data_IF_270359571613
#
_entry.id   IF_270359571613
#
_cell.length_a   1.000
_cell.length_b   1.000
_cell.length_c   1.000
_cell.angle_alpha   90.00
_cell.angle_beta   90.00
_cell.angle_gamma   90.00
#
_symmetry.space_group_name_H-M   'P 1'
#
loop_
_entity.id
_entity.type
_entity.pdbx_description
1 polymer ?
#
# COMPACT_ATOMS: atom_id res chain seq x y z
N UNK A 1 -0.20 12.52 -18.94
CA UNK A 1 1.32 12.12 -19.26
C UNK A 1 2.19 11.84 -17.82
N UNK A 2 1.97 10.93 -17.27
CA UNK A 2 2.18 10.67 -16.00
C UNK A 2 3.78 10.76 -15.45
N UNK A 3 4.33 11.36 -14.81
CA UNK A 3 5.19 11.91 -14.26
C UNK A 3 6.02 10.67 -13.36
N UNK A 4 6.71 9.87 -14.28
CA UNK A 4 7.71 9.43 -13.42
C UNK A 4 8.83 10.20 -12.77
N UNK A 5 9.03 10.54 -11.61
CA UNK A 5 9.80 11.71 -10.78
C UNK A 5 9.90 11.47 -9.44
N UNK A 6 10.91 11.33 -8.71
CA UNK A 6 11.40 11.19 -7.28
C UNK A 6 11.98 12.79 -7.13
N UNK A 7 11.64 13.02 -5.26
CA UNK A 7 12.55 14.14 -5.03
C UNK A 7 11.77 14.79 -3.95
N UNK A 8 11.87 14.67 -2.88
CA UNK A 8 11.42 16.01 -1.67
C UNK A 8 9.85 16.86 -2.18
N UNK A 9 9.45 16.26 -2.98
CA UNK A 9 7.92 16.72 -2.66
C UNK A 9 7.07 16.00 -2.04
N UNK A 10 6.32 16.73 -0.84
CA UNK A 10 5.14 16.43 -0.34
C UNK A 10 3.78 15.36 -1.45
N UNK A 11 3.77 14.29 -1.27
CA UNK A 11 2.74 13.28 -1.90
C UNK A 11 1.31 14.53 -2.06
N UNK A 12 0.41 14.67 -2.95
CA UNK A 12 -0.65 15.75 -3.38
C UNK A 12 -1.33 14.12 -2.39
N UNK A 13 -2.99 15.10 -1.79
CA UNK A 13 -3.72 14.20 -1.57
C UNK A 13 -4.63 13.44 -2.13
N UNK A 14 -4.56 13.66 -3.71
CA UNK A 14 -5.13 12.96 -4.70
C UNK A 14 -4.13 11.21 -4.78
N UNK A 15 -2.53 11.79 -5.04
CA UNK A 15 -2.13 10.50 -4.67
C UNK A 15 -1.66 9.74 -4.21
N UNK A 16 -2.01 9.97 -2.44
CA UNK A 16 -2.19 9.42 -1.49
C UNK A 16 -3.30 8.30 -1.68
N UNK A 17 -4.90 8.86 -1.87
CA UNK A 17 -5.72 8.52 -2.07
C UNK A 17 -5.98 7.34 -3.07
N UNK A 18 -5.25 7.42 -4.54
CA UNK A 18 -4.76 6.57 -5.27
C UNK A 18 -3.88 5.19 -5.49
N UNK A 19 -2.44 5.41 -4.09
CA UNK A 19 -1.62 4.20 -3.60
C UNK A 19 -2.94 3.65 -2.28
N UNK A 20 -3.44 4.13 -1.95
CA UNK A 20 -4.57 4.02 -0.85
C UNK A 20 -5.47 2.53 -1.62
N UNK A 21 -6.25 3.11 -2.83
CA UNK A 21 -7.24 2.51 -3.68
C UNK A 21 -6.46 1.36 -4.25
N UNK A 22 -4.92 1.60 -4.81
CA UNK A 22 -4.42 0.38 -5.29
C UNK A 22 -4.05 -0.72 -4.22
N UNK A 23 -3.70 -0.36 -3.15
CA UNK A 23 -3.30 -1.26 -1.98
C UNK A 23 -4.41 -2.25 -1.67
N UNK A 24 -5.69 -1.64 -1.83
CA UNK A 24 -6.54 -2.04 -1.88
C UNK A 24 -7.36 -3.15 -2.35
N UNK A 25 -7.39 -2.87 -3.47
CA UNK A 25 -7.07 -3.37 -5.10
C UNK A 25 -6.39 -4.67 -4.92
N UNK A 26 -5.26 -4.45 -4.64
CA UNK A 26 -4.38 -5.81 -4.49
C UNK A 26 -4.61 -6.63 -3.40
N UNK A 27 -5.02 -6.18 -2.02
CA UNK A 27 -5.05 -7.25 -1.15
C UNK A 27 -6.77 -7.81 -1.31
N UNK A 28 -7.63 -6.88 -2.09
CA UNK A 28 -8.83 -7.92 -2.52
C UNK A 28 -8.58 -8.65 -3.34
N UNK A 29 -7.62 -8.72 -4.44
CA UNK A 29 -7.51 -9.27 -5.75
C UNK A 29 -7.20 -10.92 -5.05
N UNK A 30 -6.75 -11.21 -3.99
CA UNK A 30 -6.36 -12.06 -2.55
C UNK A 30 -7.44 -12.82 -2.08
N UNK A 31 -8.33 -11.87 -2.16
CA UNK A 31 -9.42 -12.39 -0.76
C UNK A 31 -8.95 -12.15 0.60
N UNK A 32 -7.96 -11.09 0.64
CA UNK A 32 -7.33 -11.11 2.27
C UNK A 32 -7.98 -9.94 2.81
N UNK A 33 -8.97 -9.02 2.76
CA UNK A 33 -9.64 -8.13 3.34
C UNK A 33 -9.78 -7.93 4.87
N UNK A 34 -10.56 -9.33 5.01
CA UNK A 34 -10.46 -9.71 6.33
C UNK A 34 -9.69 -9.92 7.60
N UNK A 35 -8.19 -11.20 6.96
CA UNK A 35 -6.94 -10.71 7.16
C UNK A 35 -6.21 -9.40 7.88
N UNK A 36 -6.49 -8.74 6.34
CA UNK A 36 -5.60 -7.82 6.18
C UNK A 36 -6.35 -6.61 7.50
N UNK A 37 -7.85 -6.18 7.62
CA UNK A 37 -8.15 -5.37 8.27
C UNK A 37 -7.78 -5.90 9.88
N UNK A 38 -8.05 -6.95 10.00
CA UNK A 38 -7.50 -7.75 11.71
C UNK A 38 -6.02 -7.19 11.73
N UNK A 39 -5.21 -7.35 10.85
CA UNK A 39 -3.61 -6.90 10.88
C UNK A 39 -3.84 -6.25 11.25
N UNK A 40 -3.72 -4.97 10.47
CA UNK A 40 -4.03 -3.39 10.72
C UNK A 40 -4.61 -2.71 11.55
N UNK A 41 -5.68 -2.83 12.28
CA UNK A 41 -5.95 -2.42 13.33
C UNK A 41 -5.20 -3.04 14.74
N UNK A 42 -4.81 -4.31 14.44
CA UNK A 42 -3.94 -4.78 15.90
C UNK A 42 -2.23 -3.96 15.58
N UNK A 43 -1.86 -3.61 14.30
CA UNK A 43 -0.41 -2.86 14.17
C UNK A 43 -1.24 -1.52 14.42
N UNK A 44 -2.25 -0.82 14.21
CA UNK A 44 -2.20 0.50 14.26
C UNK A 44 -1.76 1.20 15.06
N UNK A 45 -1.38 0.99 16.77
CA UNK A 45 -1.26 1.90 17.49
C UNK A 45 0.61 1.88 17.43
N UNK A 46 1.08 1.60 16.43
CA UNK A 46 2.84 1.23 16.41
C UNK A 46 3.02 2.09 14.98
N UNK A 47 1.40 2.25 14.02
CA UNK A 47 1.91 3.22 12.78
C UNK A 47 2.62 4.24 13.21
N UNK A 48 2.40 4.93 14.05
CA UNK A 48 3.66 6.69 14.26
C UNK A 48 4.35 6.07 14.33
N UNK A 49 5.46 4.77 14.70
CA UNK A 49 6.83 4.47 14.61
C UNK A 49 6.93 3.74 13.54
N UNK A 50 6.21 3.42 12.66
CA UNK A 50 5.94 2.51 11.80
C UNK A 50 7.38 2.91 10.22
N UNK A 51 7.18 4.25 10.11
CA UNK A 51 8.91 4.65 9.38
C UNK A 51 10.05 4.28 9.43
N UNK A 52 10.55 4.86 10.83
CA UNK A 52 11.75 4.56 11.03
C UNK A 52 11.89 2.78 11.39
N UNK A 53 10.94 2.62 11.82
CA UNK A 53 11.31 1.42 12.66
C UNK A 53 10.93 -0.01 11.47
N UNK A 54 10.35 0.49 9.99
CA UNK A 54 10.63 -0.81 8.99
C UNK A 54 11.28 -0.28 8.31
N UNK A 55 12.33 1.04 8.05
CA UNK A 55 13.57 0.85 7.12
C UNK A 55 14.68 0.70 8.26
N UNK A 56 14.57 0.30 9.53
CA UNK A 56 15.25 -0.12 10.20
C UNK A 56 15.66 -1.82 10.57
N UNK A 57 14.18 -2.12 9.84
CA UNK A 57 13.93 -3.75 10.27
C UNK A 57 14.18 -4.09 8.97
N UNK A 58 13.71 -3.55 8.08
CA UNK A 58 14.12 -4.07 6.76
C UNK A 58 15.23 -3.79 5.88
N UNK A 59 15.80 -3.08 6.43
CA UNK A 59 17.55 -2.64 5.91
C UNK A 59 18.31 -3.79 5.28
N UNK A 60 18.72 -4.40 6.23
CA UNK A 60 19.27 -5.64 6.36
C UNK A 60 18.92 -6.78 5.36
N UNK A 61 17.16 -6.62 4.92
CA UNK A 61 17.30 -7.87 3.73
C UNK A 61 17.10 -6.70 2.09
N UNK A 62 16.84 -5.17 2.47
CA UNK A 62 17.58 -4.65 0.85
C UNK A 62 18.16 -5.56 -0.18
N UNK A 63 19.46 -5.84 0.38
CA UNK A 63 20.15 -6.44 -0.43
C UNK A 63 19.30 -7.64 -1.19
N UNK A 64 18.45 -8.06 -0.50
CA UNK A 64 17.68 -9.61 -1.26
C UNK A 64 16.31 -8.94 -1.95
N UNK A 65 16.49 -7.41 -1.57
CA UNK A 65 15.03 -7.68 -2.63
C UNK A 65 15.26 -6.50 -4.00
N UNK A 66 16.38 -6.75 -4.21
CA UNK A 66 17.46 -5.81 -5.03
C UNK A 66 17.36 -4.39 -5.33
N UNK A 67 17.82 -3.64 -6.34
CA UNK A 67 17.89 -2.30 -6.00
C UNK A 67 16.19 -1.91 -7.29
N UNK A 68 15.76 -2.56 -6.87
CA UNK A 68 14.14 -2.35 -7.26
C UNK A 68 13.49 -2.84 -5.75
N UNK A 69 13.50 -2.56 -4.54
CA UNK A 69 12.70 -2.21 -3.74
C UNK A 69 11.82 -0.87 -4.46
N UNK A 70 10.81 -1.66 -5.01
CA UNK A 70 10.03 -0.43 -6.33
C UNK A 70 9.76 0.85 -5.53
N UNK A 71 10.01 1.41 -6.29
CA UNK A 71 9.43 3.63 -5.96
C UNK A 71 7.77 3.17 -5.22
N UNK A 72 7.03 2.06 -5.53
CA UNK A 72 5.64 1.63 -4.95
C UNK A 72 6.06 1.33 -3.35
N UNK A 73 6.72 0.15 -2.80
CA UNK A 73 7.06 -0.05 -1.61
C UNK A 73 7.47 0.95 -0.59
N UNK A 74 8.64 2.05 -1.40
CA UNK A 74 8.84 3.15 -0.71
C UNK A 74 7.64 4.25 -0.22
N UNK A 75 6.92 4.12 -1.05
CA UNK A 75 5.57 5.12 -1.11
C UNK A 75 4.69 4.38 -0.38
N UNK A 76 4.15 3.39 -0.16
CA UNK A 76 3.67 2.42 0.76
C UNK A 76 3.83 2.95 2.40
N UNK A 77 5.78 2.73 2.57
CA UNK A 77 5.88 3.19 3.73
C UNK A 77 5.11 4.42 4.02
N UNK A 78 5.65 5.37 3.01
CA UNK A 78 5.54 7.25 3.69
C UNK A 78 4.08 6.90 3.84
N UNK A 79 3.09 6.70 2.77
CA UNK A 79 2.08 6.78 2.97
C UNK A 79 1.02 6.51 4.47
N UNK A 80 1.73 5.74 4.61
CA UNK A 80 1.25 4.37 5.70
C UNK A 80 1.83 4.73 7.28
N UNK A 81 2.63 5.45 7.08
CA UNK A 81 3.27 6.00 8.18
C UNK A 81 1.98 7.20 9.39
N UNK A 82 1.00 7.96 8.27
CA UNK A 82 -0.05 8.46 9.18
C UNK A 82 -0.76 7.91 8.73
N UNK A 83 -1.38 7.71 10.27
CA UNK A 83 -2.28 6.44 11.00
C UNK A 83 -3.78 7.30 10.18
N UNK A 84 -4.50 8.17 10.13
CA UNK A 84 -5.28 8.35 9.29
C UNK A 84 -5.35 7.69 7.77
N UNK A 85 -4.39 7.79 6.91
CA UNK A 85 -4.21 6.35 5.69
C UNK A 85 -4.88 5.81 5.71
N UNK A 86 -3.86 4.97 6.98
CA UNK A 86 -4.28 3.55 7.59
C UNK A 86 -5.85 3.20 7.78
N UNK A 87 -6.74 3.98 8.52
CA UNK A 87 -7.99 4.56 8.96
C UNK A 87 -9.00 4.55 7.89
N UNK A 88 -8.50 5.24 6.26
CA UNK A 88 -8.84 5.25 5.02
C UNK A 88 -8.66 3.89 4.03
N UNK A 89 -7.83 3.46 4.55
CA UNK A 89 -7.21 1.47 4.02
C UNK A 89 -8.14 0.60 4.44
N UNK A 90 -8.33 0.49 6.01
CA UNK A 90 -9.13 -0.42 6.80
C UNK A 90 -10.75 0.14 5.80
N UNK A 91 -10.73 1.04 6.24
CA UNK A 91 -12.28 1.38 5.59
C UNK A 91 -13.10 0.98 4.59
N UNK A 92 -11.74 1.30 3.58
CA UNK A 92 -12.02 1.38 2.02
C UNK A 92 -12.15 -0.81 1.95
N UNK A 93 -11.36 -1.56 2.09
CA UNK A 93 -11.23 -2.59 2.70
C UNK A 93 -12.84 -3.24 3.39
N UNK A 94 -13.26 -2.86 4.22
CA UNK A 94 -14.68 -2.98 4.92
C UNK A 94 -15.54 -2.77 3.86
N UNK A 95 -15.77 -1.92 3.24
CA UNK A 95 -17.11 -1.89 2.08
C UNK A 95 -16.44 -2.29 1.03
N UNK A 96 -15.29 -2.80 0.86
CA UNK A 96 -14.97 -4.27 -0.39
C UNK A 96 -15.35 -5.76 -0.11
N UNK A 97 -15.16 -5.68 1.76
CA UNK A 97 -15.80 -6.85 2.30
C UNK A 97 -17.67 -6.85 2.34
N UNK A 98 -18.23 -6.12 2.90
CA UNK A 98 -18.93 -6.27 2.59
C UNK A 98 -20.32 -6.11 1.39
N UNK A 99 -19.61 -5.73 0.49
CA UNK A 99 -20.21 -5.14 -1.11
C UNK A 99 -21.04 -4.21 -1.10
N UNK A 100 -20.15 -3.10 -0.47
CA UNK A 100 -20.66 -1.86 -0.38
C UNK A 100 -19.99 -0.76 -1.33
N UNK A 101 -18.91 -1.31 -2.18
CA UNK A 101 -18.04 -0.99 -2.76
C UNK A 101 -18.44 -0.59 -4.26
N UNK A 102 -18.62 0.15 -4.78
CA UNK A 102 -18.83 0.44 -6.09
C UNK A 102 -17.90 0.71 -7.09
N UNK A 103 -17.36 -0.32 -8.04
CA UNK A 103 -16.08 -0.73 -8.66
C UNK A 103 -15.62 0.40 -9.91
N UNK A 104 -16.87 1.77 -9.84
CA UNK A 104 -16.41 3.18 -10.69
C UNK A 104 -15.31 3.12 -11.27
N UNK A 105 -13.74 3.12 -9.96
CA UNK A 105 -12.48 3.83 -10.46
C UNK A 105 -11.68 2.07 -10.81
N UNK A 106 -12.28 0.88 -10.87
CA UNK A 106 -11.07 0.23 -10.96
C UNK A 106 -10.49 -0.78 -12.07
N UNK A 107 -11.27 0.57 -13.39
CA UNK A 107 -10.79 -0.05 -14.19
C UNK A 107 -9.48 0.40 -14.72
N UNK A 108 -8.59 1.35 -14.54
CA UNK A 108 -7.65 1.36 -14.72
C UNK A 108 -6.32 1.72 -13.44
N UNK A 109 -6.22 0.46 -13.09
CA UNK A 109 -5.15 0.07 -12.51
C UNK A 109 -4.25 -0.65 -13.26
N UNK A 110 -3.10 -0.24 -13.03
CA UNK A 110 -1.92 -1.37 -14.79
C UNK A 110 -1.66 -2.20 -13.94
N UNK A 111 -2.15 -3.22 -15.09
CA UNK A 111 -1.54 -4.92 -14.91
C UNK A 111 -0.17 -4.41 -15.00
N UNK A 112 0.84 -5.48 -13.91
CA UNK A 112 1.67 -6.43 -14.03
C UNK A 112 2.49 -6.14 -12.70
N UNK A 113 2.38 -7.18 -12.14
CA UNK A 113 3.84 -7.96 -11.86
C UNK A 113 3.94 -8.95 -12.50
N UNK A 114 4.35 -9.47 -13.31
CA UNK A 114 5.17 -11.06 -13.57
C UNK A 114 5.77 -11.88 -12.25
N UNK A 115 5.15 -12.28 -11.35
CA UNK A 115 5.73 -13.08 -10.75
C UNK A 115 6.21 -14.21 -11.32
N UNK A 116 7.71 -14.45 -11.88
CA UNK A 116 8.19 -15.39 -12.64
C UNK A 116 8.96 -16.61 -11.37
N UNK A 117 7.57 -16.96 -11.12
CA UNK A 117 8.48 -19.02 -10.72
C UNK A 117 9.21 -19.41 -11.83
N UNK A 118 10.86 -19.45 -11.40
CA UNK A 118 11.52 -19.89 -11.98
C UNK A 118 12.33 -21.02 -11.06
N UNK A 119 12.16 -22.24 -10.85
CA UNK A 119 12.93 -23.33 -10.48
C UNK A 119 14.30 -23.00 -10.88
#
# INVERSE_FOLDING_TARGET
MCGFFYGDEELTEEEIDEIILEAAIRIRKYGMEMPAIMALESFKPLMFVGGEMARLTLSPFFPIFGANVDLWGQKLIHVFEEKENVDKLITLLEKMSTGEYEEEKAEEAPEEDPVEEKQ
#
